data_IF_564902938036
#
_entry.id   IF_564902938036
#
_cell.length_a   1.000
_cell.length_b   1.000
_cell.length_c   1.000
_cell.angle_alpha   90.00
_cell.angle_beta   90.00
_cell.angle_gamma   90.00
#
_symmetry.space_group_name_H-M   'P 1'
#
loop_
_entity.id
_entity.type
_entity.pdbx_description
1 polymer ?
#
# COMPACT_ATOMS: atom_id res chain seq x y z
N UNK A 1 9.57 13.49 30.19
CA UNK A 1 7.83 13.04 30.02
C UNK A 1 7.57 13.69 28.75
N UNK A 2 7.55 14.07 27.82
CA UNK A 2 6.93 14.57 26.56
C UNK A 2 6.47 13.61 25.82
N UNK A 3 5.16 13.28 26.05
CA UNK A 3 4.16 12.45 25.09
C UNK A 3 3.12 13.71 24.49
N UNK A 4 3.80 14.35 24.29
CA UNK A 4 2.76 15.68 23.61
C UNK A 4 1.92 15.11 22.55
N UNK A 5 0.76 15.61 22.02
CA UNK A 5 -0.36 15.41 20.93
C UNK A 5 0.14 15.21 19.75
N UNK A 6 1.32 15.15 19.41
CA UNK A 6 1.74 14.82 18.18
C UNK A 6 2.04 13.76 17.90
N UNK A 7 1.75 12.94 18.98
CA UNK A 7 1.98 11.33 18.61
C UNK A 7 0.80 11.16 18.09
N UNK A 8 -0.27 11.15 18.87
CA UNK A 8 -1.65 10.88 18.52
C UNK A 8 -2.15 11.24 16.94
N UNK A 9 -1.63 12.45 16.58
CA UNK A 9 -2.00 12.98 14.74
C UNK A 9 -1.12 11.99 13.71
N UNK A 10 0.05 11.67 14.26
CA UNK A 10 1.23 10.73 13.63
C UNK A 10 0.41 9.30 13.34
N UNK A 11 -0.36 9.15 14.69
CA UNK A 11 -0.62 7.34 14.95
C UNK A 11 -2.20 7.39 14.15
N UNK A 12 -3.32 8.68 14.03
CA UNK A 12 -4.16 8.80 13.65
C UNK A 12 -3.88 8.94 11.84
N UNK A 13 -2.86 9.80 11.41
CA UNK A 13 -2.21 9.25 9.82
C UNK A 13 -1.88 8.52 9.32
N UNK A 14 -0.88 7.32 10.57
CA UNK A 14 -0.81 6.42 9.99
C UNK A 14 -1.81 5.13 10.02
N UNK A 15 -2.48 4.99 10.58
CA UNK A 15 -4.47 4.69 10.29
C UNK A 15 -4.87 4.72 8.94
N UNK A 16 -4.96 6.24 8.74
CA UNK A 16 -5.40 6.21 6.85
C UNK A 16 -4.74 6.03 6.35
N UNK A 17 -3.31 5.87 5.85
CA UNK A 17 -2.14 4.97 5.36
C UNK A 17 -2.22 3.54 5.22
N UNK A 18 -2.29 3.23 6.61
CA UNK A 18 -2.49 1.51 6.65
C UNK A 18 -3.51 1.15 5.79
N UNK A 19 -5.22 1.86 6.17
CA UNK A 19 -6.21 1.43 4.88
C UNK A 19 -6.44 1.67 3.98
N UNK A 20 -5.82 2.27 3.07
CA UNK A 20 -5.16 2.87 1.89
C UNK A 20 -4.63 1.30 1.12
N UNK A 21 -3.62 0.97 2.11
CA UNK A 21 -2.17 -0.19 1.49
C UNK A 21 -3.16 -1.36 1.84
N UNK A 22 -4.03 -1.93 2.87
CA UNK A 22 -4.62 -3.32 2.82
C UNK A 22 -6.09 -2.85 2.03
N UNK A 23 -6.44 -2.33 1.14
CA UNK A 23 -7.03 -2.38 0.09
C UNK A 23 -6.37 -2.48 -1.24
N UNK A 24 -4.84 -1.43 -1.19
CA UNK A 24 -3.98 -1.89 -1.92
C UNK A 24 -3.97 -3.78 -2.13
N UNK A 25 -3.82 -4.11 -0.89
CA UNK A 25 -3.30 -5.73 -0.70
C UNK A 25 -4.64 -6.84 -0.73
N UNK A 26 -5.63 -6.15 -0.50
CA UNK A 26 -6.66 -7.37 -0.77
C UNK A 26 -7.35 -6.97 -2.28
N UNK A 27 -6.95 -6.12 -2.82
CA UNK A 27 -7.45 -6.38 -4.71
C UNK A 27 -6.45 -5.37 -5.24
N UNK A 28 -5.19 -5.86 -5.38
CA UNK A 28 -4.49 -5.85 -6.29
C UNK A 28 -4.50 -5.40 -7.91
N UNK A 29 -5.60 -5.72 -8.48
CA UNK A 29 -5.56 -6.19 -9.85
C UNK A 29 -6.99 -5.02 -10.21
N UNK A 30 -7.05 -4.43 -9.32
CA UNK A 30 -7.93 -2.93 -9.26
C UNK A 30 -7.27 -1.98 -9.99
N UNK A 31 -8.00 -1.15 -11.10
CA UNK A 31 -7.72 -0.11 -11.55
C UNK A 31 -7.13 1.02 -10.50
N UNK A 32 -6.74 0.74 -8.88
CA UNK A 32 -6.69 2.23 -8.27
C UNK A 32 -6.15 3.45 -9.25
N UNK A 33 -6.83 4.39 -8.84
CA UNK A 33 -6.25 5.33 -8.82
C UNK A 33 -5.87 6.35 -7.33
N UNK A 34 -5.21 7.47 -8.12
CA UNK A 34 -4.58 8.31 -6.43
C UNK A 34 -5.88 8.65 -6.10
N UNK A 35 -6.50 8.99 -6.81
CA UNK A 35 -8.32 9.25 -6.21
C UNK A 35 -9.43 8.75 -5.36
N UNK A 36 -8.76 7.12 -5.66
CA UNK A 36 -9.80 6.58 -5.24
C UNK A 36 -9.27 5.91 -3.97
N UNK A 37 -7.61 5.81 -3.70
CA UNK A 37 -6.80 5.38 -2.71
C UNK A 37 -6.91 7.01 -1.53
N UNK A 38 -6.93 7.97 -2.28
CA UNK A 38 -7.06 9.34 -1.26
C UNK A 38 -8.49 8.92 -0.16
N UNK A 39 -9.89 8.94 -1.25
CA UNK A 39 -11.12 8.42 -0.80
C UNK A 39 -10.91 7.64 0.66
N UNK A 40 -10.50 6.40 -0.18
CA UNK A 40 -10.21 5.46 1.23
C UNK A 40 -10.16 5.62 2.15
N UNK A 41 -8.41 6.47 2.13
CA UNK A 41 -8.12 6.79 3.71
C UNK A 41 -8.53 8.64 4.42
N UNK A 42 -9.48 9.02 3.39
CA UNK A 42 -10.41 10.06 3.90
C UNK A 42 -9.47 11.33 3.84
N UNK A 43 -8.64 11.18 2.79
CA UNK A 43 -7.29 12.24 2.54
C UNK A 43 -8.21 13.09 1.43
N UNK A 44 -7.65 14.70 0.97
CA UNK A 44 -7.54 15.27 -0.23
C UNK A 44 -6.32 14.49 -1.32
N UNK A 45 -6.39 14.40 -2.19
CA UNK A 45 -5.29 13.66 -3.38
C UNK A 45 -3.89 13.95 -2.87
N UNK A 46 -3.46 15.66 -2.70
CA UNK A 46 -2.50 16.14 -2.52
C UNK A 46 -2.23 15.48 -1.08
N UNK A 47 -3.14 15.76 0.14
CA UNK A 47 -2.31 15.51 1.34
C UNK A 47 -1.89 13.82 0.99
N UNK A 48 -2.66 12.93 0.65
CA UNK A 48 -2.67 11.35 0.67
C UNK A 48 -1.20 11.16 -0.12
N UNK A 49 -1.02 11.61 -1.17
CA UNK A 49 0.17 11.65 -1.94
C UNK A 49 1.74 12.06 -1.01
N UNK A 50 1.46 13.18 -0.51
CA UNK A 50 2.39 13.59 0.58
C UNK A 50 2.64 12.81 1.63
N UNK A 51 1.82 12.53 2.31
CA UNK A 51 1.62 11.55 3.44
C UNK A 51 2.43 10.28 3.18
N UNK A 52 1.90 9.39 2.07
CA UNK A 52 2.05 8.48 1.80
C UNK A 52 3.87 8.70 1.54
N UNK A 53 4.05 9.69 0.83
CA UNK A 53 5.70 9.52 0.48
C UNK A 53 6.52 9.92 1.74
N UNK A 54 6.14 10.45 2.36
CA UNK A 54 6.85 10.72 3.79
C UNK A 54 7.36 9.24 4.54
N UNK A 55 6.15 8.53 4.99
CA UNK A 55 5.89 7.41 5.51
C UNK A 55 6.74 6.52 4.59
N UNK A 56 6.40 6.40 3.28
CA UNK A 56 6.79 5.32 2.07
C UNK A 56 8.06 5.18 1.67
N UNK A 57 8.38 6.84 1.17
CA UNK A 57 9.58 7.07 0.35
C UNK A 57 9.32 6.77 -0.65
N UNK A 58 8.09 6.48 -1.35
CA UNK A 58 7.13 5.92 -2.83
C UNK A 58 5.61 6.53 -3.13
N UNK A 59 5.52 6.96 -4.18
CA UNK A 59 4.56 7.35 -4.80
C UNK A 59 3.79 6.04 -4.71
N UNK A 60 1.98 6.36 -4.55
CA UNK A 60 0.94 5.37 -3.70
C UNK A 60 0.92 4.55 -5.37
N UNK A 61 1.35 4.98 -6.61
CA UNK A 61 1.07 3.95 -8.44
C UNK A 61 2.13 3.19 -8.21
N UNK A 62 3.32 3.74 -7.83
CA UNK A 62 5.09 3.21 -7.83
C UNK A 62 4.95 2.11 -6.88
N UNK A 63 4.37 2.21 -6.02
CA UNK A 63 3.96 1.00 -4.71
C UNK A 63 2.96 0.40 -5.19
N UNK A 64 1.75 0.61 -5.68
CA UNK A 64 0.85 -0.69 -6.60
C UNK A 64 1.81 -1.28 -7.25
N UNK A 65 2.38 -0.49 -8.39
CA UNK A 65 3.17 -1.37 -9.57
C UNK A 65 4.45 -2.49 -8.85
N UNK A 66 5.07 -1.89 -8.30
CA UNK A 66 6.05 -2.82 -6.88
C UNK A 66 5.05 -3.96 -6.73
N UNK A 67 4.54 -3.52 -5.79
CA UNK A 67 3.43 -5.04 -5.30
C UNK A 67 3.13 -5.85 -6.25
N UNK A 68 2.50 -5.60 -7.76
CA UNK A 68 1.74 -6.41 -8.84
C UNK A 68 3.24 -6.78 -9.19
N UNK A 69 4.25 -6.44 -9.47
CA UNK A 69 5.37 -7.61 -9.74
C UNK A 69 6.02 -8.65 -9.03
N UNK A 70 5.88 -8.11 -7.42
CA UNK A 70 6.27 -8.89 -7.06
C UNK A 70 4.93 -10.41 -6.52
N UNK A 71 3.87 -10.21 -6.80
CA UNK A 71 3.05 -10.25 -6.72
C UNK A 71 3.26 -11.83 -7.96
N UNK A 72 3.23 -11.41 -9.05
CA UNK A 72 3.21 -12.06 -10.30
C UNK A 72 4.91 -12.92 -9.83
N UNK A 73 5.62 -12.31 -9.28
CA UNK A 73 7.49 -12.87 -9.19
C UNK A 73 6.82 -14.61 -8.50
N UNK A 74 6.07 -13.85 -7.33
CA UNK A 74 5.66 -15.41 -6.42
C UNK A 74 4.78 -16.41 -7.62
N UNK A 75 3.86 -15.55 -7.79
CA UNK A 75 3.37 -16.84 -8.71
C UNK A 75 4.02 -17.79 -9.61
N UNK A 76 4.72 -16.95 -10.36
CA UNK A 76 5.50 -17.58 -11.37
C UNK A 76 6.98 -18.67 -10.63
N UNK A 77 6.94 -18.79 -9.54
CA UNK A 77 8.10 -18.86 -8.20
C UNK A 77 7.11 -20.56 -7.72
N UNK A 78 5.98 -20.14 -7.09
CA UNK A 78 5.32 -20.88 -6.88
C UNK A 78 4.17 -22.10 -7.93
N UNK A 79 4.47 -21.51 -9.01
CA UNK A 79 4.20 -22.70 -10.30
C UNK A 79 5.21 -23.50 -10.60
N UNK A 80 6.48 -22.49 -10.35
CA UNK A 80 7.56 -23.76 -10.85
C UNK A 80 8.22 -24.87 -9.67
N UNK A 81 7.88 -24.02 -8.63
CA UNK A 81 7.62 -25.51 -7.34
C UNK A 81 6.13 -26.66 -7.51
N UNK A 82 5.60 -26.23 -7.97
CA UNK A 82 4.08 -27.03 -8.12
C UNK A 82 4.51 -28.04 -9.40
N UNK A 83 5.34 -27.44 -10.41
CA UNK A 83 5.95 -28.24 -11.44
C UNK A 83 6.66 -29.41 -11.18
N UNK A 84 7.42 -29.27 -10.47
CA UNK A 84 8.75 -29.85 -9.95
C UNK A 84 8.32 -31.18 -9.01
N UNK A 85 7.31 -30.83 -8.26
CA UNK A 85 6.65 -31.67 -7.31
C UNK A 85 5.95 -32.60 -7.66
N UNK A 86 5.57 -32.87 -8.59
CA UNK A 86 4.92 -33.68 -9.84
C UNK A 86 5.37 -35.05 -10.26
N UNK A 87 6.52 -35.86 -9.47
CA UNK A 87 7.27 -36.90 -9.94
C UNK A 87 7.25 -38.06 -9.17
#
# INVERSE_FOLDING_TARGET
MLFSERDGLVRFADERISRALQTIHAAPDWPWTVADLACVAGLSRTAFSNRFHELLDHTPLSYLTDWRMQLARRLLIDSDLSIIDVA
#
